data_IF_924915607504
#
_entry.id   IF_924915607504
#
_cell.length_a   1.000
_cell.length_b   1.000
_cell.length_c   1.000
_cell.angle_alpha   90.00
_cell.angle_beta   90.00
_cell.angle_gamma   90.00
#
_symmetry.space_group_name_H-M   'P 1'
#
loop_
_entity.id
_entity.type
_entity.pdbx_description
1 polymer ?
#
# COMPACT_ATOMS: atom_id res chain seq x y z
N UNK A 1 2.62 -8.19 3.35
CA UNK A 1 1.86 -7.07 2.22
C UNK A 1 1.78 -5.84 3.21
N UNK A 2 1.87 -4.70 2.28
CA UNK A 2 1.08 -3.35 2.94
C UNK A 2 0.07 -3.33 2.00
N UNK A 3 -1.22 -3.06 3.10
CA UNK A 3 -2.76 -3.04 2.51
C UNK A 3 -2.78 -1.41 2.88
N UNK A 4 -3.76 -0.94 2.37
CA UNK A 4 -4.44 -0.08 2.52
C UNK A 4 -4.04 1.43 2.28
N UNK A 5 -2.58 1.31 1.44
CA UNK A 5 -1.30 2.39 1.10
C UNK A 5 -2.11 3.40 0.77
N UNK A 6 -3.47 3.40 0.03
CA UNK A 6 -3.79 4.34 -0.98
C UNK A 6 -4.46 5.53 0.19
N UNK A 7 -5.06 4.92 1.42
CA UNK A 7 -5.60 5.98 2.36
C UNK A 7 -4.11 7.09 3.10
N UNK A 8 -3.26 6.53 2.98
CA UNK A 8 -2.11 7.10 3.31
C UNK A 8 -1.17 8.11 1.92
N UNK A 9 -1.93 7.75 0.82
CA UNK A 9 -1.36 8.89 -0.43
C UNK A 9 -2.74 9.34 -1.26
N UNK A 10 -2.65 10.56 -1.26
CA UNK A 10 -3.44 10.94 -2.48
C UNK A 10 -4.58 11.61 -2.11
N UNK A 11 -6.36 11.37 -2.42
CA UNK A 11 -6.96 11.56 -1.75
C UNK A 11 -7.92 10.92 -0.68
N UNK A 12 -6.73 10.06 -0.09
CA UNK A 12 -7.06 9.23 1.06
C UNK A 12 -8.05 8.20 1.22
N UNK A 13 -8.69 8.01 -0.53
CA UNK A 13 -9.56 7.11 -0.58
C UNK A 13 -9.38 5.66 -0.60
N UNK A 14 -9.89 4.93 0.09
CA UNK A 14 -9.24 3.29 -0.71
C UNK A 14 -9.82 2.80 -1.93
N UNK A 15 -8.49 2.58 -2.92
CA UNK A 15 -9.00 2.21 -4.10
C UNK A 15 -8.75 0.76 -4.53
N UNK A 16 -8.84 -0.36 -3.20
CA UNK A 16 -8.83 -1.63 -3.60
C UNK A 16 -9.40 -2.11 -2.03
N UNK A 17 -9.70 -3.20 -2.33
CA UNK A 17 -10.59 -3.70 -1.31
C UNK A 17 -9.43 -4.95 -0.66
N UNK A 18 -9.35 -5.60 0.31
CA UNK A 18 -8.74 -6.50 0.61
C UNK A 18 -9.86 -7.57 1.64
N UNK A 19 -9.18 -9.07 1.35
CA UNK A 19 -10.39 -10.12 1.88
C UNK A 19 -9.00 -11.03 2.44
N UNK A 20 -9.35 -11.58 3.57
CA UNK A 20 -8.02 -12.79 3.92
C UNK A 20 -8.90 -14.05 3.63
N UNK A 21 -8.38 -14.69 3.04
CA UNK A 21 -8.63 -15.86 2.40
C UNK A 21 -8.25 -17.24 3.47
N UNK A 22 -7.31 -16.62 4.23
CA UNK A 22 -7.11 -17.41 5.58
C UNK A 22 -6.78 -16.99 6.72
N UNK A 23 -6.57 -17.58 7.48
CA UNK A 23 -5.94 -16.95 9.11
C UNK A 23 -5.07 -16.67 8.98
N UNK A 24 -5.09 -15.08 9.43
CA UNK A 24 -4.31 -13.62 9.13
C UNK A 24 -3.54 -13.01 10.13
N UNK A 25 -2.78 -12.57 11.03
CA UNK A 25 -3.13 -11.27 11.71
C UNK A 25 -2.19 -10.04 11.01
N UNK A 26 -3.10 -8.96 11.33
CA UNK A 26 -2.71 -7.90 10.88
C UNK A 26 -2.10 -6.39 11.87
N UNK A 27 -1.40 -5.65 11.69
CA UNK A 27 -0.70 -4.86 12.41
C UNK A 27 -1.66 -3.18 11.61
N UNK A 28 -2.42 -2.74 12.48
CA UNK A 28 -3.33 -1.69 11.88
C UNK A 28 -2.88 -0.65 12.60
N UNK A 29 -2.76 0.57 11.69
CA UNK A 29 -1.86 1.84 11.95
C UNK A 29 -2.99 2.84 11.79
N UNK A 30 -3.20 3.95 12.37
CA UNK A 30 -4.12 4.81 12.42
C UNK A 30 -3.41 6.00 11.83
N UNK A 31 -3.56 6.40 10.02
CA UNK A 31 -3.44 7.16 9.29
C UNK A 31 -2.98 8.73 9.60
N UNK A 32 -4.02 9.00 10.56
CA UNK A 32 -3.35 10.40 11.01
C UNK A 32 -2.82 10.63 11.89
N UNK A 33 -2.38 9.26 13.09
CA UNK A 33 -1.17 9.24 14.22
C UNK A 33 -0.03 9.05 13.06
N UNK A 34 0.39 7.93 12.09
CA UNK A 34 1.66 7.51 11.40
C UNK A 34 1.70 8.97 10.90
N UNK A 35 1.07 9.75 10.06
CA UNK A 35 1.35 11.22 9.04
C UNK A 35 1.66 12.00 10.49
N UNK A 36 1.35 12.27 11.60
CA UNK A 36 2.09 13.29 12.37
C UNK A 36 3.20 12.45 13.11
N UNK A 37 3.46 11.63 13.35
CA UNK A 37 4.83 10.78 13.10
C UNK A 37 5.66 10.78 11.77
N UNK A 38 5.35 11.10 10.78
CA UNK A 38 5.91 11.20 9.96
C UNK A 38 6.64 12.57 9.55
N UNK A 39 5.27 13.43 9.94
CA UNK A 39 5.69 14.88 9.75
C UNK A 39 7.07 14.97 11.19
N UNK A 40 6.77 14.55 11.98
CA UNK A 40 7.77 14.75 13.22
C UNK A 40 8.95 14.13 13.14
N UNK A 41 9.07 13.19 12.12
CA UNK A 41 10.44 12.77 11.66
C UNK A 41 10.57 12.25 10.47
N UNK A 42 11.51 13.26 9.60
CA UNK A 42 11.46 13.27 8.35
C UNK A 42 12.22 11.42 7.73
N UNK A 43 12.79 11.15 8.61
CA UNK A 43 13.50 10.20 8.49
C UNK A 43 12.37 8.76 8.75
N UNK A 44 11.35 8.39 9.60
CA UNK A 44 10.65 7.94 9.58
C UNK A 44 9.67 7.75 8.29
N UNK A 45 9.38 9.63 7.89
CA UNK A 45 8.63 9.64 6.91
C UNK A 45 8.92 9.23 5.48
N UNK A 46 10.66 9.06 4.96
CA UNK A 46 11.37 8.47 4.24
C UNK A 46 11.27 6.79 3.69
N UNK A 47 11.60 6.26 4.96
CA UNK A 47 11.16 4.78 5.43
C UNK A 47 9.94 4.23 4.99
N UNK A 48 8.88 4.95 5.48
CA UNK A 48 7.72 4.49 5.05
C UNK A 48 6.76 4.53 4.05
N UNK A 49 7.90 5.94 3.15
CA UNK A 49 7.33 6.19 1.91
C UNK A 49 8.29 5.15 0.87
N UNK A 50 9.11 5.22 1.02
CA UNK A 50 9.88 3.51 0.45
C UNK A 50 9.12 2.08 0.46
N UNK A 51 8.91 2.16 2.03
CA UNK A 51 7.95 0.88 2.02
C UNK A 51 6.75 0.83 0.78
N UNK A 52 6.07 2.13 0.95
CA UNK A 52 4.53 1.96 0.32
C UNK A 52 4.99 2.28 -1.03
N UNK A 53 6.26 3.12 -1.48
CA UNK A 53 6.40 2.94 -3.31
C UNK A 53 6.65 1.44 -3.83
N UNK A 54 7.88 0.87 -2.58
CA UNK A 54 8.16 -0.49 -3.32
C UNK A 54 6.59 -1.63 -2.91
N UNK A 55 6.05 -1.35 -2.62
CA UNK A 55 4.61 -1.88 -2.46
C UNK A 55 3.65 -1.81 -3.83
N UNK A 56 3.67 -0.66 -4.08
CA UNK A 56 2.96 0.15 -5.32
C UNK A 56 3.58 -0.63 -6.59
N UNK A 57 5.01 -0.71 -6.56
CA UNK A 57 6.02 -1.01 -7.88
C UNK A 57 5.71 -2.55 -8.19
N UNK A 58 5.40 -3.14 -7.12
CA UNK A 58 5.07 -4.97 -7.16
C UNK A 58 3.86 -5.03 -7.73
N UNK A 59 2.77 -4.18 -6.79
CA UNK A 59 1.04 -4.05 -7.89
C UNK A 59 1.05 -3.80 -9.27
N UNK A 60 1.50 -2.65 -9.28
CA UNK A 60 1.86 -2.35 -10.94
C UNK A 60 2.43 -3.53 -11.89
N UNK A 61 3.50 -3.92 -11.52
CA UNK A 61 4.13 -5.07 -11.75
C UNK A 61 2.93 -6.29 -12.41
N UNK A 62 2.33 -6.64 -11.27
CA UNK A 62 1.23 -8.02 -11.01
C UNK A 62 0.45 -7.61 -11.98
N UNK A 63 -0.06 -6.65 -12.21
CA UNK A 63 -1.56 -6.10 -12.74
C UNK A 63 -1.09 -5.93 -14.44
N UNK A 64 0.19 -5.35 -14.44
CA UNK A 64 0.72 -5.37 -15.88
C UNK A 64 0.92 -7.07 -16.18
N UNK A 65 1.50 -7.74 -15.45
CA UNK A 65 1.46 -9.17 -16.16
C UNK A 65 0.42 -10.12 -16.06
N UNK A 66 -0.63 -9.72 -15.56
CA UNK A 66 -2.24 -10.04 -15.70
C UNK A 66 -2.79 -9.98 -16.58
N UNK A 67 -2.94 -8.20 -17.16
CA UNK A 67 -3.54 -8.42 -18.27
C UNK A 67 -2.20 -8.85 -19.78
N UNK A 68 -0.90 -9.10 -19.30
CA UNK A 68 -0.70 -9.35 -20.87
C UNK A 68 -1.40 -10.83 -20.55
N UNK A 69 -1.64 -11.94 -19.75
CA UNK A 69 -2.19 -12.80 -19.84
C UNK A 69 -3.24 -13.00 -20.61
N UNK A 70 -4.51 -12.20 -19.80
CA UNK A 70 -5.63 -11.48 -20.62
C UNK A 70 -5.42 -11.90 -22.17
N UNK A 71 -4.94 -10.76 -22.56
CA UNK A 71 -4.97 -10.18 -23.98
C UNK A 71 -3.79 -11.16 -24.81
N UNK A 72 -2.96 -12.01 -24.20
CA UNK A 72 -1.72 -12.66 -25.01
C UNK A 72 -2.59 -13.83 -25.86
N UNK A 73 -3.48 -13.95 -25.62
CA UNK A 73 -4.71 -14.99 -26.97
C UNK A 73 -4.84 -13.99 -27.55
#
# INVERSE_FOLDING_TARGET
DLLAWSSLIGDRVMTATAIAIQDSVLITLQVSELRAAMDADSRLGYEVMQAVAGALSRRLLATRLQLLDLYGR
#
